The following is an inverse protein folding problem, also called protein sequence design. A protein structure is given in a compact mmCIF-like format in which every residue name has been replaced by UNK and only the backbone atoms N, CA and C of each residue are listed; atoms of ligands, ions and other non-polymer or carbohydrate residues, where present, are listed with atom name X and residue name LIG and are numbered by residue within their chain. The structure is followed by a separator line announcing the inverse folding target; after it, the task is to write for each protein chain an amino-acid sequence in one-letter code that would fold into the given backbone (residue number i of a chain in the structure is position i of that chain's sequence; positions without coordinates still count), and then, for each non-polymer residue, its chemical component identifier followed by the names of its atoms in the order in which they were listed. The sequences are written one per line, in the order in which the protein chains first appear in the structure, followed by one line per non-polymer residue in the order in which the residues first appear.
data_IF_218430887944
#
_entry.id   IF_218430887944
#
_cell.length_a   1.000
_cell.length_b   1.000
_cell.length_c   1.000
_cell.angle_alpha   90.00
_cell.angle_beta   90.00
_cell.angle_gamma   90.00
#
_symmetry.space_group_name_H-M   'P 1'
#
loop_
_entity.id
_entity.type
_entity.pdbx_description
1 polymer ?
#
# COMPACT_ATOMS: atom_id res chain seq x y z
N UNK A 1 1.79 17.19 4.85
CA UNK A 1 1.04 17.76 5.52
C UNK A 1 0.63 16.98 6.51
N UNK A 2 0.59 17.16 7.72
CA UNK A 2 -0.09 16.12 8.64
C UNK A 2 -1.53 16.84 8.45
N UNK A 3 -2.73 15.66 8.44
CA UNK A 3 -4.44 16.23 8.14
C UNK A 3 -4.58 16.44 9.89
N UNK A 4 -3.77 16.23 10.89
CA UNK A 4 -4.49 16.74 12.28
C UNK A 4 -4.63 18.36 12.28
N UNK A 5 -2.99 19.00 11.63
CA UNK A 5 -2.75 20.11 11.49
C UNK A 5 -3.78 21.06 10.64
N UNK A 6 -4.66 20.64 9.73
CA UNK A 6 -5.75 21.18 9.40
C UNK A 6 -7.11 21.32 9.73
N UNK A 7 -7.01 20.92 10.79
CA UNK A 7 -8.78 21.10 12.11
C UNK A 7 -8.13 21.81 12.99
N UNK A 8 -8.95 23.25 12.32
CA UNK A 8 -9.38 23.80 13.33
C UNK A 8 -9.54 23.90 14.58
N UNK A 9 -9.09 23.99 15.81
CA UNK A 9 -9.88 23.29 17.12
C UNK A 9 -11.08 24.38 17.16
N UNK A 10 -11.92 25.19 16.56
CA UNK A 10 -12.97 25.87 16.50
C UNK A 10 -14.27 24.91 16.28
N UNK A 11 -13.32 24.17 14.87
CA UNK A 11 -14.80 23.51 14.33
C UNK A 11 -14.58 21.97 14.57
N UNK A 12 -13.78 21.43 15.51
CA UNK A 12 -13.72 20.64 16.62
C UNK A 12 -14.71 20.67 17.75
N UNK A 13 -14.87 22.39 18.28
CA UNK A 13 -15.62 22.66 19.19
C UNK A 13 -17.04 22.74 18.55
N UNK A 14 -17.11 23.33 17.64
CA UNK A 14 -19.01 23.41 16.91
C UNK A 14 -19.19 22.04 17.01
N UNK A 15 -18.46 20.79 16.35
CA UNK A 15 -18.84 19.92 16.15
C UNK A 15 -19.15 18.82 17.17
N UNK A 16 -18.34 18.99 18.61
CA UNK A 16 -18.68 18.54 19.61
C UNK A 16 -20.04 19.41 20.23
N UNK A 17 -20.32 20.78 20.42
CA UNK A 17 -21.49 21.44 20.97
C UNK A 17 -22.39 20.61 20.08
N UNK A 18 -22.51 20.99 18.35
CA UNK A 18 -23.62 20.05 17.85
C UNK A 18 -23.31 18.62 18.34
N UNK A 19 -22.99 17.64 18.34
CA UNK A 19 -22.98 16.59 19.29
C UNK A 19 -24.03 16.71 20.06
N UNK A 20 -23.19 17.46 21.24
CA UNK A 20 -24.23 17.53 22.73
C UNK A 20 -25.43 17.69 22.30
N UNK A 21 -25.43 18.87 21.72
CA UNK A 21 -27.29 19.04 21.48
C UNK A 21 -28.25 18.45 20.70
N UNK A 22 -27.61 17.20 20.23
CA UNK A 22 -28.02 15.80 19.89
C UNK A 22 -28.50 14.77 20.69
N UNK A 23 -27.62 14.82 21.80
CA UNK A 23 -27.71 13.57 22.69
C UNK A 23 -28.72 14.37 24.15
N UNK A 24 -29.15 14.98 24.00
CA UNK A 24 -30.89 15.25 24.23
C UNK A 24 -32.00 14.60 23.82
N UNK A 25 -31.90 14.22 22.42
CA UNK A 25 -32.74 13.61 22.07
C UNK A 25 -32.64 12.09 21.32
N UNK A 26 -31.58 11.45 22.28
CA UNK A 26 -31.50 9.79 21.98
C UNK A 26 -29.98 9.88 21.34
N UNK A 27 -29.53 8.59 21.53
CA UNK A 27 -28.03 8.56 21.39
C UNK A 27 -27.27 8.58 20.10
N UNK A 28 -26.52 9.80 20.10
CA UNK A 28 -25.92 10.03 18.68
C UNK A 28 -24.70 9.24 17.55
N UNK A 29 -25.60 8.59 16.92
CA UNK A 29 -25.26 7.89 15.99
C UNK A 29 -24.23 9.05 15.24
N UNK A 30 -22.85 8.35 15.65
CA UNK A 30 -21.85 8.66 14.54
C UNK A 30 -21.47 7.96 12.90
N UNK A 31 -21.46 6.77 12.93
CA UNK A 31 -21.44 6.02 12.10
C UNK A 31 -22.57 5.21 11.46
N UNK A 32 -23.16 5.52 10.10
CA UNK A 32 -23.98 4.76 10.17
C UNK A 32 -25.22 5.59 8.84
N UNK A 33 -26.53 4.66 8.71
CA UNK A 33 -27.38 5.81 7.86
C UNK A 33 -27.92 7.21 8.65
N UNK A 34 -27.78 8.19 8.16
CA UNK A 34 -28.00 9.61 9.05
C UNK A 34 -27.23 9.87 10.26
N UNK A 35 -25.66 9.01 10.04
CA UNK A 35 -24.38 9.29 11.30
C UNK A 35 -23.78 10.97 11.19
N UNK A 36 -23.37 11.63 12.03
CA UNK A 36 -22.80 12.74 12.11
C UNK A 36 -21.33 12.51 11.12
N UNK A 37 -20.79 11.79 11.12
CA UNK A 37 -19.56 11.65 10.23
C UNK A 37 -19.79 11.75 8.53
N UNK A 38 -21.24 10.89 8.38
CA UNK A 38 -21.56 10.98 7.06
C UNK A 38 -22.02 12.75 6.42
N UNK A 39 -22.98 13.40 7.68
CA UNK A 39 -23.13 14.42 7.15
C UNK A 39 -22.10 15.68 6.63
N UNK A 40 -21.27 15.41 7.98
CA UNK A 40 -19.32 15.87 7.49
C UNK A 40 -19.14 15.77 6.42
N UNK A 41 -18.69 14.53 6.07
CA UNK A 41 -17.95 14.21 5.02
C UNK A 41 -18.79 14.65 3.58
N UNK A 42 -20.49 15.28 3.72
CA UNK A 42 -21.20 15.66 2.38
C UNK A 42 -21.43 16.98 2.22
N UNK A 43 -20.49 17.62 3.23
CA UNK A 43 -20.83 19.32 3.90
C UNK A 43 -18.60 19.08 2.94
N UNK A 44 -18.03 18.29 3.21
CA UNK A 44 -16.17 18.30 3.22
C UNK A 44 -16.36 18.25 1.59
N UNK A 45 -16.92 17.11 1.07
CA UNK A 45 -16.92 16.71 -0.76
C UNK A 45 -17.77 17.72 -0.96
N UNK A 46 -18.87 18.09 -1.05
CA UNK A 46 -19.47 19.29 -1.71
C UNK A 46 -19.03 20.79 -1.33
N UNK A 47 -18.07 21.05 -0.87
CA UNK A 47 -17.33 22.46 -0.62
C UNK A 47 -15.49 22.00 -1.60
N UNK A 48 -15.68 21.11 -1.32
CA UNK A 48 -14.07 20.47 -2.22
C UNK A 48 -14.82 20.63 -3.80
N UNK A 49 -15.68 20.20 -4.04
CA UNK A 49 -16.51 20.59 -5.51
C UNK A 49 -16.57 21.45 -5.38
N UNK A 50 -17.30 22.54 -5.03
CA UNK A 50 -17.21 23.85 -5.33
C UNK A 50 -15.91 24.42 -5.61
N UNK A 51 -14.72 24.16 -4.89
CA UNK A 51 -13.74 24.84 -4.96
C UNK A 51 -13.57 24.37 -6.34
N UNK A 52 -13.12 22.92 -6.60
CA UNK A 52 -12.07 22.51 -7.98
C UNK A 52 -13.53 22.99 -9.31
N UNK A 53 -14.53 23.21 -8.64
CA UNK A 53 -15.44 24.36 -10.14
C UNK A 53 -14.95 25.47 -9.91
N UNK A 54 -14.85 26.09 -9.27
CA UNK A 54 -14.22 27.77 -8.93
C UNK A 54 -12.78 27.86 -9.73
N UNK A 55 -12.29 27.00 -9.68
CA UNK A 55 -10.75 26.60 -10.29
C UNK A 55 -11.01 26.31 -11.85
N UNK A 56 -11.82 25.12 -12.12
CA UNK A 56 -11.82 25.22 -13.33
C UNK A 56 -12.51 26.40 -13.94
N UNK A 57 -13.50 27.05 -13.63
CA UNK A 57 -14.10 28.34 -14.77
C UNK A 57 -13.16 29.71 -14.30
N UNK A 58 -12.55 29.37 -13.01
CA UNK A 58 -11.84 31.13 -13.18
C UNK A 58 -10.48 31.05 -12.45
N UNK A 59 -9.98 29.85 -13.06
CA UNK A 59 -8.29 29.95 -12.26
C UNK A 59 -7.38 29.68 -13.94
N UNK A 60 -6.69 30.21 -13.52
CA UNK A 60 -5.55 30.29 -14.94
C UNK A 60 -4.67 28.94 -15.37
N UNK A 61 -5.99 28.17 -16.12
CA UNK A 61 -5.61 27.15 -16.97
C UNK A 61 -4.56 27.63 -18.09
N UNK A 62 -4.19 26.71 -18.54
CA UNK A 62 -3.30 27.13 -19.80
C UNK A 62 -4.20 26.99 -21.16
N UNK A 63 -5.16 27.87 -21.31
CA UNK A 63 -5.98 28.27 -22.31
C UNK A 63 -6.70 29.94 -21.99
N UNK A 64 -6.32 30.43 -20.98
CA UNK A 64 -6.94 31.81 -20.86
C UNK A 64 -6.00 32.97 -20.70
N UNK A 65 -6.67 33.57 -22.46
CA UNK A 65 -5.61 34.67 -22.86
C UNK A 65 -6.54 35.97 -22.11
N UNK A 66 -4.98 36.11 -21.78
CA UNK A 66 -5.20 37.60 -20.95
C UNK A 66 -5.25 38.58 -21.59
N UNK A 67 -6.66 39.42 -21.40
CA UNK A 67 -6.68 40.88 -21.70
C UNK A 67 -5.33 41.48 -21.93
N UNK A 68 -4.22 41.88 -22.63
CA UNK A 68 -3.14 42.88 -22.65
C UNK A 68 -3.80 44.20 -22.66
N UNK A 69 -3.80 44.96 -21.35
CA UNK A 69 -3.54 46.20 -20.79
C UNK A 69 -2.20 47.13 -21.80
N UNK A 70 -3.42 47.65 -22.90
CA UNK A 70 -1.93 48.45 -23.36
C UNK A 70 -1.92 49.93 -22.79
N UNK A 71 -0.54 50.09 -22.44
CA UNK A 71 -0.18 51.38 -21.98
C UNK A 71 1.04 51.94 -23.02
N UNK A 72 0.73 53.08 -24.07
CA UNK A 72 0.69 54.53 -24.13
C UNK A 72 1.48 54.41 -25.62
N UNK A 73 1.75 55.91 -26.27
CA UNK A 73 1.85 56.65 -26.82
C UNK A 73 2.55 56.64 -28.47
N UNK A 74 1.51 57.54 -29.08
CA UNK A 74 2.53 58.53 -30.17
C UNK A 74 1.91 57.99 -31.69
N UNK A 75 1.58 59.30 -31.88
CA UNK A 75 1.82 59.81 -33.44
C UNK A 75 0.54 59.56 -34.31
N UNK A 76 -0.45 60.95 -34.38
CA UNK A 76 -0.42 61.19 -35.54
C UNK A 76 -0.91 61.27 -37.03
N UNK A 77 -1.35 61.33 -37.92
CA UNK A 77 -2.14 61.85 -38.84
C UNK A 77 -3.57 61.87 -39.44
N UNK A 78 -4.31 62.80 -39.45
CA UNK A 78 -5.01 63.04 -40.10
C UNK A 78 -6.09 62.60 -41.46
N UNK A 79 -7.22 62.61 -41.49
CA UNK A 79 -8.34 62.32 -42.87
C UNK A 79 -9.72 62.35 -42.85
N UNK A 80 -9.99 63.29 -42.22
CA UNK A 80 -11.46 63.74 -43.15
C UNK A 80 -13.02 62.50 -43.60
N UNK A 81 -13.88 63.05 -43.49
CA UNK A 81 -14.90 62.32 -43.72
C UNK A 81 -16.53 62.46 -43.51
N UNK A 82 -17.33 63.41 -43.37
CA UNK A 82 -17.81 63.74 -43.05
C UNK A 82 -19.38 62.73 -43.43
N UNK A 83 -20.37 62.55 -42.95
CA UNK A 83 -21.36 63.58 -42.89
C UNK A 83 -23.30 62.69 -42.56
N UNK A 84 -23.86 63.37 -41.19
CA UNK A 84 -24.91 63.91 -41.27
C UNK A 84 -26.26 62.45 -41.27
N UNK A 85 -27.30 62.62 -40.50
CA UNK A 85 -28.39 62.67 -40.64
C UNK A 85 -29.40 61.91 -39.40
N UNK A 86 -30.00 63.31 -38.28
CA UNK A 86 -31.47 62.67 -38.17
C UNK A 86 -31.64 62.02 -37.47
N UNK A 87 -32.15 62.30 -36.01
CA UNK A 87 -32.86 62.23 -35.09
C UNK A 87 -34.58 62.46 -35.46
N UNK A 88 -35.61 61.95 -35.08
CA UNK A 88 -36.03 62.49 -33.58
C UNK A 88 -36.84 61.17 -33.12
N UNK A 89 -37.32 61.13 -31.77
CA UNK A 89 -38.51 61.11 -30.94
C UNK A 89 -39.46 59.97 -30.95
N UNK A 90 -39.90 59.83 -30.19
CA UNK A 90 -41.88 59.06 -29.77
C UNK A 90 -41.27 58.04 -28.37
N UNK A 91 -42.23 58.63 -27.09
CA UNK A 91 -42.40 58.38 -25.78
C UNK A 91 -43.27 56.83 -26.20
N UNK A 92 -43.45 56.02 -24.82
CA UNK A 92 -44.43 55.41 -24.07
C UNK A 92 -44.49 54.44 -24.29
N UNK A 93 -44.09 53.38 -23.12
CA UNK A 93 -44.69 52.59 -22.14
C UNK A 93 -45.48 51.24 -22.47
N UNK A 94 -45.08 50.77 -21.65
CA UNK A 94 -45.80 49.60 -20.55
C UNK A 94 -45.09 48.19 -21.23
N UNK A 95 -44.86 47.84 -19.66
CA UNK A 95 -45.65 46.39 -19.02
C UNK A 95 -44.40 45.12 -19.53
N UNK A 96 -43.56 45.15 -18.36
CA UNK A 96 -42.98 44.11 -18.32
C UNK A 96 -44.03 42.40 -18.43
N UNK A 97 -43.91 41.48 -19.44
CA UNK A 97 -44.18 40.44 -19.21
C UNK A 97 -42.69 39.58 -19.20
N UNK A 98 -42.48 38.75 -18.01
CA UNK A 98 -41.92 38.47 -17.75
C UNK A 98 -41.70 37.02 -19.13
N UNK A 99 -41.54 36.76 -20.00
CA UNK A 99 -41.28 35.94 -20.82
C UNK A 99 -39.89 34.72 -20.54
N UNK A 100 -40.05 33.55 -20.62
CA UNK A 100 -39.24 32.67 -20.50
C UNK A 100 -37.96 32.55 -21.10
N UNK A 101 -36.92 32.70 -20.30
CA UNK A 101 -35.27 32.79 -20.67
C UNK A 101 -35.34 32.12 -22.05
N UNK A 102 -34.91 32.76 -22.85
CA UNK A 102 -34.07 32.20 -24.25
C UNK A 102 -32.97 31.27 -24.15
N UNK A 103 -33.36 30.29 -24.84
CA UNK A 103 -31.70 29.52 -24.49
C UNK A 103 -30.73 29.84 -24.66
N UNK A 104 -29.20 30.08 -23.93
CA UNK A 104 -28.71 30.78 -23.60
C UNK A 104 -27.76 30.63 -25.37
N UNK A 105 -26.88 31.64 -25.70
CA UNK A 105 -26.38 31.81 -27.08
C UNK A 105 -24.84 30.78 -26.66
N UNK A 106 -24.86 30.15 -27.57
CA UNK A 106 -23.89 29.08 -27.49
C UNK A 106 -22.44 29.81 -27.21
N UNK A 107 -22.35 31.29 -27.53
CA UNK A 107 -20.50 31.74 -27.01
C UNK A 107 -20.73 32.72 -25.79
N UNK A 108 -21.25 32.68 -24.85
CA UNK A 108 -21.10 33.43 -23.41
C UNK A 108 -20.21 32.57 -22.53
N UNK A 109 -19.39 32.95 -21.65
CA UNK A 109 -17.79 32.46 -21.35
C UNK A 109 -18.79 31.28 -20.45
N UNK A 110 -18.27 30.40 -20.30
CA UNK A 110 -18.47 28.81 -19.49
C UNK A 110 -19.03 29.31 -17.76
N UNK A 111 -19.79 29.08 -17.56
CA UNK A 111 -20.39 29.16 -15.99
C UNK A 111 -20.95 27.94 -15.22
N UNK A 112 -21.33 27.85 -13.92
CA UNK A 112 -22.11 27.10 -13.08
C UNK A 112 -23.14 26.54 -13.75
N UNK A 113 -23.48 25.24 -14.17
CA UNK A 113 -24.75 25.10 -14.67
C UNK A 113 -25.79 24.39 -13.62
N UNK A 114 -25.99 24.22 -12.16
CA UNK A 114 -26.60 23.05 -11.18
C UNK A 114 -26.00 22.23 -10.87
N UNK A 115 -26.26 21.63 -10.01
CA UNK A 115 -25.70 20.22 -9.29
C UNK A 115 -26.74 19.07 -9.50
N UNK A 116 -26.12 17.70 -9.69
CA UNK A 116 -26.37 16.78 -9.55
C UNK A 116 -26.58 15.90 -8.84
N UNK A 117 -27.50 15.24 -7.90
CA UNK A 117 -27.47 14.35 -6.68
C UNK A 117 -26.80 12.70 -7.09
N UNK A 118 -25.36 12.54 -6.09
CA UNK A 118 -25.11 11.21 -6.73
C UNK A 118 -24.73 10.76 -4.99
N UNK A 119 -25.40 9.23 -5.19
CA UNK A 119 -25.12 8.76 -4.20
C UNK A 119 -23.73 7.79 -4.31
N UNK A 120 -23.00 8.42 -3.34
CA UNK A 120 -21.43 7.64 -3.06
C UNK A 120 -21.26 6.81 -2.05
N UNK A 121 -21.04 5.16 -1.86
CA UNK A 121 -20.51 4.66 -1.01
C UNK A 121 -18.65 4.91 -0.44
N UNK A 122 -18.79 5.04 0.72
CA UNK A 122 -17.58 5.66 1.21
C UNK A 122 -17.56 5.19 2.74
N UNK A 123 -16.10 5.17 2.88
CA UNK A 123 -15.53 4.15 4.45
C UNK A 123 -16.17 4.35 5.96
N UNK A 124 -17.59 5.41 5.90
CA UNK A 124 -18.07 6.06 6.99
C UNK A 124 -19.79 5.57 6.36
N UNK A 125 -20.04 5.11 5.62
CA UNK A 125 -21.44 5.11 4.77
C UNK A 125 -21.54 5.67 3.67
N UNK A 126 -22.88 5.54 3.22
CA UNK A 126 -23.25 5.98 1.62
C UNK A 126 -23.55 7.82 2.23
N UNK A 127 -23.21 8.56 1.34
CA UNK A 127 -23.26 9.92 1.33
C UNK A 127 -23.78 10.14 0.22
N UNK A 128 -24.90 10.91 0.15
CA UNK A 128 -25.67 12.08 -1.08
C UNK A 128 -25.19 12.95 -0.99
N UNK A 129 -24.44 13.48 -2.30
CA UNK A 129 -23.19 14.73 -2.83
C UNK A 129 -24.23 15.23 -3.32
N UNK A 130 -23.82 16.64 -3.89
CA UNK A 130 -24.65 17.44 -5.17
C UNK A 130 -23.30 17.81 -5.96
N UNK A 131 -22.97 16.90 -6.51
CA UNK A 131 -21.91 17.50 -7.93
C UNK A 131 -22.42 18.61 -9.03
N UNK A 132 -21.49 19.67 -8.79
CA UNK A 132 -22.18 20.94 -9.63
C UNK A 132 -21.38 20.25 -10.91
N UNK A 133 -22.01 21.23 -11.87
CA UNK A 133 -22.07 21.08 -13.13
C UNK A 133 -21.61 22.59 -13.62
N UNK A 134 -20.65 22.60 -15.10
CA UNK A 134 -20.46 23.44 -15.82
C UNK A 134 -21.76 23.67 -16.79
N UNK A 135 -22.10 24.69 -17.73
CA UNK A 135 -22.64 25.01 -18.90
C UNK A 135 -21.89 23.81 -20.12
N UNK A 136 -21.03 23.83 -20.43
CA UNK A 136 -20.01 23.11 -21.72
C UNK A 136 -19.92 21.88 -21.22
N UNK A 137 -20.43 21.34 -20.03
CA UNK A 137 -20.26 19.73 -19.29
C UNK A 137 -18.69 19.24 -19.29
N UNK A 138 -17.75 20.17 -19.44
CA UNK A 138 -16.06 20.08 -19.59
C UNK A 138 -15.79 19.86 -18.21
N UNK A 139 -16.68 19.77 -16.57
CA UNK A 139 -16.20 20.13 -15.85
C UNK A 139 -16.13 18.63 -15.56
N UNK A 140 -14.83 17.92 -14.97
CA UNK A 140 -14.76 16.74 -14.64
C UNK A 140 -13.71 16.64 -13.20
N UNK A 141 -14.60 16.61 -12.23
CA UNK A 141 -13.85 16.98 -10.77
C UNK A 141 -13.33 15.63 -10.18
N UNK A 142 -12.02 16.18 -10.08
CA UNK A 142 -11.04 15.13 -9.24
C UNK A 142 -11.27 14.06 -8.01
N UNK A 143 -12.01 15.10 -6.87
CA UNK A 143 -12.92 14.48 -5.42
C UNK A 143 -13.79 13.20 -5.98
N UNK A 144 -14.78 13.91 -7.03
CA UNK A 144 -15.85 12.49 -7.28
C UNK A 144 -15.59 12.54 -8.36
N UNK A 145 -14.29 11.31 -9.03
CA UNK A 145 -14.96 11.09 -10.23
C UNK A 145 -16.01 10.96 -11.36
N UNK A 146 -15.38 11.48 -12.26
CA UNK A 146 -16.65 10.64 -13.25
C UNK A 146 -17.39 9.22 -13.07
N UNK A 147 -18.33 8.62 -13.17
CA UNK A 147 -19.42 7.86 -13.34
C UNK A 147 -18.75 6.75 -12.02
N UNK A 148 -18.20 7.82 -10.68
CA UNK A 148 -17.61 6.77 -9.70
C UNK A 148 -19.01 6.60 -8.59
N UNK A 149 -19.14 5.56 -8.14
CA UNK A 149 -19.93 5.07 -7.44
C UNK A 149 -19.88 4.56 -5.58
N UNK A 150 -18.61 5.00 -5.63
CA UNK A 150 -17.80 4.39 -4.39
C UNK A 150 -16.43 5.55 -4.12
N UNK A 151 -16.07 5.90 -2.94
CA UNK A 151 -14.83 7.07 -3.00
C UNK A 151 -13.53 5.79 -2.45
N UNK A 152 -12.33 5.96 -2.99
CA UNK A 152 -10.82 5.55 -2.87
C UNK A 152 -10.68 4.95 -1.28
N UNK A 153 -11.14 5.21 0.04
CA UNK A 153 -11.14 5.41 1.33
C UNK A 153 -12.18 4.20 1.25
N UNK A 154 -13.16 4.02 0.73
CA UNK A 154 -13.97 2.06 0.61
C UNK A 154 -12.68 1.00 0.02
N UNK A 155 -12.25 1.17 -0.78
CA UNK A 155 -11.32 0.67 -1.64
C UNK A 155 -10.23 -0.03 -0.59
N UNK A 156 -9.87 1.04 -0.03
CA UNK A 156 -8.46 0.72 0.71
C UNK A 156 -9.23 0.02 1.82
N UNK A 157 -10.21 0.45 2.42
CA UNK A 157 -10.73 -0.60 3.65
C UNK A 157 -11.08 -1.87 3.14
N UNK A 158 -11.17 -2.48 1.86
CA UNK A 158 -12.19 -3.66 1.59
C UNK A 158 -10.65 -4.24 1.17
N UNK A 159 -9.85 -3.64 0.76
CA UNK A 159 -8.17 -4.18 0.59
C UNK A 159 -7.85 -4.72 1.91
N UNK A 160 -7.52 -3.17 2.78
CA UNK A 160 -7.01 -3.95 4.25
C UNK A 160 -8.01 -4.92 5.15
N UNK A 161 -9.12 -5.16 5.22
CA UNK A 161 -10.29 -5.83 6.15
C UNK A 161 -9.76 -7.40 5.41
N UNK A 162 -9.39 -7.71 3.35
CA UNK A 162 -9.18 -8.66 3.15
C UNK A 162 -7.91 -8.84 3.50
N UNK A 163 -6.66 -8.42 3.30
CA UNK A 163 -5.45 -8.51 4.22
C UNK A 163 -5.89 -8.89 5.44
N UNK A 164 -6.28 -8.34 6.53
CA UNK A 164 -5.83 -9.09 7.73
C UNK A 164 -6.86 -11.05 7.55
N UNK A 165 -7.65 -11.43 6.34
CA UNK A 165 -8.18 -12.55 6.39
C UNK A 165 -9.65 -12.90 6.57
N UNK A 166 -10.61 -11.66 6.17
CA UNK A 166 -11.90 -11.77 6.00
C UNK A 166 -12.33 -12.41 5.08
N UNK A 167 -13.37 -13.28 4.84
CA UNK A 167 -13.55 -13.67 3.61
C UNK A 167 -14.64 -12.86 2.63
N UNK A 168 -15.19 -13.21 1.30
CA UNK A 168 -15.78 -11.86 0.75
C UNK A 168 -16.98 -12.00 1.54
N UNK A 169 -17.25 -12.92 2.58
CA UNK A 169 -19.11 -13.22 2.53
C UNK A 169 -18.36 -12.12 3.76
N UNK A 170 -17.85 -12.46 4.76
CA UNK A 170 -17.76 -12.16 6.24
C UNK A 170 -17.28 -10.34 5.71
N UNK A 171 -16.79 -9.74 4.87
CA UNK A 171 -16.62 -8.67 4.47
C UNK A 171 -17.94 -7.96 4.38
N UNK A 172 -18.81 -8.26 3.71
CA UNK A 172 -20.23 -7.88 3.17
C UNK A 172 -21.08 -7.99 4.00
N UNK A 173 -20.87 -8.75 4.73
CA UNK A 173 -22.00 -8.56 6.34
C UNK A 173 -20.97 -7.48 7.07
N UNK A 174 -19.85 -7.52 7.30
CA UNK A 174 -19.30 -6.46 8.34
C UNK A 174 -19.32 -4.87 7.75
N UNK A 175 -19.37 -4.70 6.49
CA UNK A 175 -19.75 -3.89 5.76
C UNK A 175 -20.95 -3.23 5.76
N UNK A 176 -22.45 -4.09 5.93
CA UNK A 176 -23.33 -3.76 5.96
C UNK A 176 -23.98 -3.41 7.30
N UNK A 177 -23.47 -4.54 8.15
CA UNK A 177 -23.91 -4.21 9.65
C UNK A 177 -22.97 -3.20 9.98
N UNK A 178 -22.24 -2.71 9.85
CA UNK A 178 -21.56 -1.50 11.24
C UNK A 178 -21.25 -0.02 10.03
N UNK A 179 -21.59 0.02 9.00
CA UNK A 179 -21.43 1.06 8.23
C UNK A 179 -22.76 1.62 7.00
N UNK A 180 -23.30 0.32 7.04
CA UNK A 180 -24.50 0.48 6.31
C UNK A 180 -24.34 0.48 4.53
N UNK A 181 -23.12 -0.14 4.09
CA UNK A 181 -22.44 -0.01 2.40
C UNK A 181 -22.76 -1.36 2.36
N UNK A 182 -23.85 -1.38 1.07
CA UNK A 182 -24.23 -3.09 0.82
C UNK A 182 -23.14 -2.71 -0.83
N UNK A 183 -22.54 -4.10 -0.22
CA UNK A 183 -21.59 -4.56 -1.63
C UNK A 183 -21.81 -5.69 -2.09
N UNK A 184 -21.81 -6.19 -3.42
CA UNK A 184 -21.67 -7.58 -3.87
C UNK A 184 -20.13 -8.40 -3.18
N UNK A 185 -19.92 -9.36 -3.44
CA UNK A 185 -18.77 -10.62 -3.43
C UNK A 185 -18.16 -9.80 -5.23
N UNK A 186 -18.69 -9.73 -5.97
CA UNK A 186 -17.92 -9.52 -7.15
C UNK A 186 -17.75 -8.62 -7.00
N UNK A 187 -17.97 -7.33 -6.44
CA UNK A 187 -17.40 -5.92 -6.51
C UNK A 187 -16.18 -6.10 -4.97
N UNK A 188 -16.56 -6.61 -4.44
CA UNK A 188 -15.17 -6.89 -3.20
C UNK A 188 -14.05 -7.69 -4.20
N UNK A 189 -14.74 -8.53 -5.20
CA UNK A 189 -13.40 -9.70 -5.62
C UNK A 189 -12.56 -8.49 -6.93
N UNK A 190 -13.43 -7.27 -7.30
CA UNK A 190 -13.26 -6.49 -8.37
C UNK A 190 -12.18 -5.23 -7.99
N UNK A 191 -12.64 -5.06 -6.42
CA UNK A 191 -11.53 -4.18 -5.50
C UNK A 191 -10.26 -4.45 -5.56
N UNK A 192 -10.77 -6.01 -5.04
CA UNK A 192 -9.17 -6.52 -4.64
C UNK A 192 -8.10 -7.06 -5.47
N UNK A 193 -8.78 -7.01 -6.90
CA UNK A 193 -7.92 -7.72 -8.14
C UNK A 193 -7.00 -6.28 -8.51
N UNK A 194 -7.44 -4.89 -8.08
CA UNK A 194 -7.08 -3.62 -8.60
C UNK A 194 -5.83 -3.65 -7.83
N UNK A 195 -5.18 -4.48 -6.56
CA UNK A 195 -4.21 -4.84 -5.79
C UNK A 195 -3.06 -5.23 -6.94
N UNK A 196 -3.11 -6.16 -8.04
CA UNK A 196 -2.13 -6.58 -9.63
C UNK A 196 -1.85 -5.42 -10.21
N UNK A 197 -2.35 -4.43 -10.46
CA UNK A 197 -2.22 -3.14 -10.81
C UNK A 197 -1.15 -2.44 -9.90
N UNK A 198 -1.34 -2.03 -8.53
CA UNK A 198 -0.34 -1.68 -8.05
C UNK A 198 0.81 -2.71 -8.01
N UNK A 199 1.08 -3.73 -8.07
CA UNK A 199 2.02 -4.60 -7.65
C UNK A 199 2.64 -4.38 -8.92
N UNK A 200 1.73 -4.32 -10.42
CA UNK A 200 2.74 -4.16 -11.72
C UNK A 200 3.35 -2.69 -11.37
N UNK A 201 2.79 -1.29 -11.04
CA UNK A 201 3.23 0.11 -11.37
C UNK A 201 5.19 -0.78 -9.52
N UNK A 202 4.70 -1.38 -9.00
CA UNK A 202 5.87 -1.39 -8.11
C UNK A 202 7.17 -2.15 -8.73
N UNK A 203 6.64 -3.25 -9.62
CA UNK A 203 7.43 -3.61 -10.19
C UNK A 203 8.93 -3.50 -11.08
N UNK A 204 7.62 -1.76 -11.49
CA UNK A 204 8.64 -1.08 -12.48
C UNK A 204 9.64 0.43 -11.27
N UNK A 205 9.07 0.47 -10.31
CA UNK A 205 9.82 1.26 -9.44
C UNK A 205 11.18 1.24 -9.69
N UNK A 206 12.04 2.20 -8.89
CA UNK A 206 13.51 2.19 -8.83
C UNK A 206 13.40 1.94 -6.99
N UNK A 207 14.41 0.77 -6.88
CA UNK A 207 15.59 1.09 -5.74
C UNK A 207 15.81 1.36 -5.18
N UNK A 208 16.42 1.45 -3.79
CA UNK A 208 17.33 1.63 -3.10
C UNK A 208 18.83 1.06 -3.58
N UNK A 209 19.88 1.83 -3.73
CA UNK A 209 21.16 1.29 -4.11
C UNK A 209 21.95 0.50 -3.58
N UNK A 210 21.48 0.46 -2.23
CA UNK A 210 22.10 -0.11 -1.22
C UNK A 210 21.65 -0.84 -0.25
N UNK A 211 21.28 -2.08 0.06
CA UNK A 211 19.99 -2.55 1.01
C UNK A 211 21.30 -3.80 1.97
N UNK A 212 20.81 -3.71 3.03
CA UNK A 212 21.75 -3.96 4.05
C UNK A 212 21.19 -5.86 4.39
N UNK A 213 20.15 -5.63 4.35
CA UNK A 213 19.66 -7.17 4.52
C UNK A 213 18.61 -6.69 3.80
N UNK A 214 18.48 -8.27 2.97
CA UNK A 214 17.60 -8.73 1.83
C UNK A 214 17.00 -10.12 2.52
N UNK A 215 15.63 -10.54 2.45
CA UNK A 215 14.95 -11.96 2.84
C UNK A 215 14.61 -12.14 1.99
N UNK A 216 14.55 -13.31 1.34
CA UNK A 216 14.38 -14.17 0.07
C UNK A 216 13.66 -14.82 0.97
N UNK A 217 11.99 -15.64 0.21
CA UNK A 217 11.37 -16.91 0.51
C UNK A 217 10.73 -17.18 -0.52
N UNK A 218 10.53 -18.21 -0.68
CA UNK A 218 8.96 -19.32 -1.57
C UNK A 218 8.23 -19.33 -0.82
N UNK A 219 7.23 -18.77 -1.31
CA UNK A 219 5.37 -19.03 -0.50
C UNK A 219 4.90 -19.70 -1.23
N UNK A 220 4.37 -20.98 -1.04
CA UNK A 220 3.16 -21.49 -1.49
C UNK A 220 1.91 -21.01 -1.08
N UNK A 221 1.13 -20.95 -2.06
CA UNK A 221 -0.41 -20.01 -2.14
C UNK A 221 -1.17 -21.52 -2.18
N UNK A 222 -2.03 -21.92 -1.28
CA UNK A 222 -3.01 -22.97 -1.04
C UNK A 222 -2.64 -24.18 -0.05
N UNK A 223 -3.31 -24.62 0.28
CA UNK A 223 -3.09 -26.21 0.92
C UNK A 223 -2.76 -27.30 0.56
N UNK A 224 -2.87 -27.15 -0.67
CA UNK A 224 -2.05 -28.43 -1.52
C UNK A 224 -1.74 -28.07 -2.77
N UNK A 225 -0.44 -27.97 -2.67
CA UNK A 225 0.14 -27.90 -3.65
C UNK A 225 0.25 -27.00 -4.75
N UNK A 226 -0.57 -25.45 -4.51
CA UNK A 226 -0.94 -24.35 -5.41
C UNK A 226 0.34 -23.36 -5.15
N UNK A 227 0.24 -22.62 -6.38
CA UNK A 227 1.39 -21.88 -7.17
C UNK A 227 2.22 -21.48 -6.22
N UNK A 228 3.50 -21.80 -6.04
CA UNK A 228 4.80 -20.53 -5.50
C UNK A 228 4.90 -19.55 -5.78
N UNK A 229 5.25 -18.69 -4.53
CA UNK A 229 6.02 -17.45 -4.92
C UNK A 229 7.07 -16.80 -4.77
N UNK A 230 7.79 -16.71 -5.11
CA UNK A 230 9.19 -15.89 -4.41
C UNK A 230 8.66 -14.62 -4.45
N UNK A 231 9.61 -14.21 -2.67
CA UNK A 231 9.49 -12.70 -2.37
C UNK A 231 10.41 -11.96 -1.59
N UNK A 232 10.99 -11.34 -2.23
CA UNK A 232 12.12 -10.27 -1.79
C UNK A 232 11.37 -8.71 -0.74
N UNK A 233 12.12 -8.94 0.84
CA UNK A 233 11.46 -7.81 1.55
C UNK A 233 13.57 -7.66 2.37
N UNK A 234 13.24 -6.36 1.66
CA UNK A 234 14.33 -5.65 1.56
C UNK A 234 14.55 -4.50 3.36
N UNK A 235 15.39 -4.26 3.84
CA UNK A 235 15.70 -3.38 5.15
C UNK A 235 16.30 -2.49 4.53
N UNK A 236 16.45 -1.51 4.24
CA UNK A 236 16.74 0.12 4.10
C UNK A 236 18.34 0.34 4.76
N UNK A 237 18.73 1.52 3.98
CA UNK A 237 20.13 1.97 5.00
C UNK A 237 19.23 2.46 6.24
N UNK A 238 18.48 3.54 6.29
CA UNK A 238 17.38 3.86 7.26
C UNK A 238 17.00 2.99 8.14
N UNK A 239 16.77 1.16 8.00
CA UNK A 239 16.28 0.63 8.91
C UNK A 239 14.89 0.66 8.33
N UNK A 240 14.65 0.69 7.36
CA UNK A 240 12.89 1.09 7.00
C UNK A 240 12.45 -0.58 6.39
N UNK A 241 11.93 -0.96 6.37
CA UNK A 241 11.52 -2.33 5.48
C UNK A 241 10.42 -2.35 4.83
N UNK A 242 10.64 -2.86 3.23
CA UNK A 242 9.50 -2.65 2.26
C UNK A 242 9.99 -3.85 1.34
N UNK A 243 8.83 -4.50 0.43
CA UNK A 243 8.76 -5.45 -0.60
C UNK A 243 9.29 -5.01 -1.31
N UNK A 244 10.41 -5.75 -1.84
CA UNK A 244 10.99 -5.57 -3.17
C UNK A 244 10.40 -6.12 -4.42
N UNK A 245 9.63 -7.32 -3.90
CA UNK A 245 8.92 -7.70 -5.25
C UNK A 245 8.31 -9.19 -4.77
N UNK A 246 7.42 -9.37 -5.86
CA UNK A 246 6.92 -10.95 -6.16
C UNK A 246 6.89 -11.42 -7.36
N UNK A 247 7.51 -12.77 -7.58
CA UNK A 247 7.81 -13.56 -8.40
C UNK A 247 6.80 -14.71 -8.46
N UNK A 248 5.91 -14.84 -9.66
CA UNK A 248 5.73 -16.56 -9.62
C UNK A 248 6.80 -17.16 -9.68
N UNK A 249 6.73 -18.24 -9.13
CA UNK A 249 8.19 -19.56 -9.41
C UNK A 249 7.12 -20.01 -10.66
N UNK A 250 8.31 -20.30 -11.60
CA UNK A 250 7.84 -20.76 -13.05
C UNK A 250 9.81 -21.71 -12.83
N UNK A 251 9.00 -22.70 -13.46
CA UNK A 251 10.25 -23.85 -13.21
C UNK A 251 11.35 -23.75 -14.07
N UNK A 252 12.68 -23.85 -13.32
CA UNK A 252 13.92 -23.35 -13.56
C UNK A 252 15.13 -22.40 -12.80
N UNK A 253 15.56 -21.82 -13.02
CA UNK A 253 16.85 -21.10 -11.99
C UNK A 253 15.94 -19.71 -11.88
N UNK A 254 15.36 -19.78 -10.78
CA UNK A 254 14.39 -19.05 -10.05
C UNK A 254 15.31 -17.61 -9.55
N UNK A 255 16.21 -17.90 -8.35
CA UNK A 255 16.90 -16.57 -7.85
C UNK A 255 17.95 -16.23 -8.78
N UNK A 256 18.48 -16.47 -9.77
CA UNK A 256 19.48 -15.39 -10.95
C UNK A 256 17.83 -14.75 -11.56
N UNK A 257 17.20 -14.63 -11.74
CA UNK A 257 15.76 -13.76 -12.24
C UNK A 257 15.21 -12.69 -11.27
N UNK A 258 15.29 -13.43 -9.67
CA UNK A 258 14.63 -12.59 -8.88
C UNK A 258 15.99 -11.66 -9.08
N UNK A 259 17.09 -12.35 -8.38
CA UNK A 259 18.39 -10.71 -8.22
C UNK A 259 18.93 -10.22 -9.58
N UNK A 260 18.46 -10.84 -10.52
CA UNK A 260 18.47 -9.62 -11.77
C UNK A 260 17.74 -8.68 -12.07
N UNK A 261 16.58 -8.98 -11.12
CA UNK A 261 15.21 -7.72 -11.47
C UNK A 261 15.05 -6.86 -10.17
N UNK A 262 16.13 -7.18 -9.72
CA UNK A 262 16.33 -6.33 -8.00
C UNK A 262 17.32 -5.12 -8.90
N UNK A 263 18.32 -5.67 -9.49
CA UNK A 263 20.02 -5.03 -9.74
C UNK A 263 19.26 -4.48 -11.36
N UNK A 264 18.10 -4.59 -11.87
CA UNK A 264 17.83 -3.50 -13.02
C UNK A 264 17.04 -2.52 -12.25
N UNK A 265 16.49 -2.74 -11.24
CA UNK A 265 15.54 -1.75 -10.84
C UNK A 265 16.76 -0.92 -9.62
N UNK A 266 17.92 -0.46 -9.83
CA UNK A 266 18.96 -0.15 -9.43
C UNK A 266 19.67 -0.42 -7.70
N UNK A 267 19.32 -1.91 -7.76
CA UNK A 267 19.99 -2.55 -6.05
C UNK A 267 22.08 -3.01 -6.89
N UNK A 268 22.69 -2.17 -6.27
CA UNK A 268 24.07 -2.14 -6.72
C UNK A 268 24.74 -3.08 -5.75
N UNK A 269 24.19 -2.96 -4.46
CA UNK A 269 24.75 -3.63 -3.03
C UNK A 269 23.77 -4.14 -2.28
N UNK A 270 24.07 -5.57 -2.20
CA UNK A 270 23.65 -6.08 -0.68
C UNK A 270 24.55 -6.88 0.27
N UNK A 271 24.36 -6.08 1.47
CA UNK A 271 25.21 -6.93 2.60
C UNK A 271 25.21 -8.72 2.65
N UNK A 272 23.80 -8.56 3.11
CA UNK A 272 23.45 -9.67 3.64
C UNK A 272 22.16 -10.50 3.17
N UNK A 273 22.26 -11.63 2.17
CA UNK A 273 20.84 -12.42 1.78
C UNK A 273 21.03 -13.58 2.83
N UNK A 274 19.59 -13.48 3.11
CA UNK A 274 18.62 -14.51 3.98
C UNK A 274 18.02 -14.80 3.29
N UNK A 275 18.18 -16.35 2.76
CA UNK A 275 16.83 -17.41 2.22
C UNK A 275 17.26 -18.69 2.82
N UNK A 276 16.87 -19.28 1.71
CA UNK A 276 16.79 -20.86 1.69
C UNK A 276 18.16 -21.08 0.92
N UNK A 277 18.67 -22.11 2.21
CA UNK A 277 19.98 -22.58 1.52
C UNK A 277 20.01 -23.70 0.48
N UNK A 278 19.00 -24.26 0.16
CA UNK A 278 18.91 -25.17 -0.77
C UNK A 278 18.65 -25.03 -2.09
N UNK A 279 18.57 -24.18 -3.02
CA UNK A 279 18.69 -23.68 -4.02
C UNK A 279 19.58 -22.87 -5.20
N UNK A 280 20.66 -23.14 -4.76
CA UNK A 280 21.57 -22.29 -5.88
C UNK A 280 21.95 -20.67 -5.36
N UNK A 281 21.51 -20.79 -4.37
CA UNK A 281 20.95 -18.66 -3.65
C UNK A 281 22.74 -18.52 -3.31
N UNK A 282 23.54 -18.89 -3.15
CA UNK A 282 24.84 -18.68 -3.13
C UNK A 282 25.03 -18.27 -4.24
N UNK A 283 25.35 -19.66 -5.71
CA UNK A 283 25.95 -19.54 -6.49
C UNK A 283 25.44 -17.73 -7.14
N UNK A 284 24.08 -17.85 -7.37
CA UNK A 284 23.04 -16.50 -8.06
C UNK A 284 23.69 -15.07 -7.13
N UNK A 285 23.76 -15.13 -6.17
CA UNK A 285 24.11 -14.03 -5.14
C UNK A 285 25.44 -13.78 -5.52
N UNK A 286 26.96 -15.06 -5.53
CA UNK A 286 28.23 -14.47 -5.75
C UNK A 286 28.34 -14.17 -7.11
N UNK A 287 27.56 -14.21 -8.06
CA UNK A 287 27.66 -13.79 -9.26
C UNK A 287 27.39 -12.55 -9.48
N UNK A 288 26.52 -12.20 -8.77
CA UNK A 288 25.51 -10.80 -8.83
C UNK A 288 26.13 -9.60 -8.27
N UNK A 289 26.43 -9.57 -6.95
CA UNK A 289 27.67 -9.21 -5.41
C UNK A 289 27.99 -10.18 -4.64
N UNK A 290 29.30 -10.38 -5.73
CA UNK A 290 30.39 -11.12 -4.82
C UNK A 290 30.82 -10.84 -3.17
N UNK A 291 30.38 -9.78 -2.85
CA UNK A 291 30.88 -9.65 -1.12
C UNK A 291 29.49 -9.57 -0.52
N UNK A 292 28.70 -10.40 -1.19
CA UNK A 292 27.10 -10.36 -0.21
C UNK A 292 27.57 -11.82 0.86
N UNK A 293 27.17 -11.51 1.93
CA UNK A 293 26.94 -12.38 2.50
C UNK A 293 25.70 -13.75 2.74
N UNK A 294 25.96 -14.34 2.34
CA UNK A 294 24.45 -15.50 2.02
C UNK A 294 24.61 -16.29 3.81
N UNK A 295 23.49 -16.33 4.19
CA UNK A 295 23.14 -16.64 5.60
C UNK A 295 21.47 -17.40 4.80
N UNK A 296 21.58 -18.47 5.37
CA UNK A 296 20.24 -19.58 5.64
C UNK A 296 19.74 -18.91 6.47
N UNK A 297 18.12 -18.72 6.24
CA UNK A 297 16.81 -18.49 7.16
C UNK A 297 16.41 -19.44 8.19
N UNK A 298 16.85 -19.09 9.34
CA UNK A 298 17.01 -20.04 10.54
C UNK A 298 15.53 -20.95 10.55
N UNK A 299 14.69 -20.07 10.47
CA UNK A 299 13.30 -20.58 10.62
C UNK A 299 12.80 -21.76 9.30
N UNK A 300 13.52 -21.45 8.21
CA UNK A 300 13.24 -22.35 7.41
C UNK A 300 14.25 -23.82 7.33
N UNK A 301 15.22 -23.75 8.15
CA UNK A 301 16.27 -24.49 8.64
C UNK A 301 15.46 -25.58 10.04
N UNK A 302 14.79 -25.04 10.83
CA UNK A 302 14.11 -25.56 11.20
C UNK A 302 13.01 -26.12 11.05
N UNK A 303 12.43 -25.56 10.27
CA UNK A 303 11.17 -25.91 9.69
C UNK A 303 11.79 -27.35 8.71
N UNK A 304 12.67 -27.90 8.47
CA UNK A 304 13.38 -28.63 7.10
C UNK A 304 13.81 -29.53 8.10
N UNK A 305 14.48 -29.18 9.39
CA UNK A 305 14.97 -30.06 10.15
C UNK A 305 13.50 -30.73 11.12
N UNK A 306 12.73 -30.36 11.70
CA UNK A 306 11.64 -30.62 12.56
C UNK A 306 10.94 -31.47 11.80
N UNK A 307 10.69 -31.76 10.10
CA UNK A 307 9.57 -32.46 9.89
C UNK A 307 10.56 -33.95 9.87
N UNK A 308 11.68 -34.10 10.32
CA UNK A 308 12.09 -35.60 10.40
C UNK A 308 11.92 -36.18 12.02
N UNK A 309 11.05 -35.06 12.53
CA UNK A 309 10.50 -35.85 14.08
C UNK A 309 9.27 -35.72 14.25
N UNK A 310 9.42 -36.46 15.22
CA UNK A 310 8.15 -36.77 15.58
C UNK A 310 7.40 -35.45 16.11
N UNK A 311 5.84 -35.15 16.12
CA UNK A 311 5.60 -33.82 16.77
C UNK A 311 5.28 -33.72 18.24
N UNK A 312 5.28 -34.78 18.84
CA UNK A 312 5.65 -34.53 20.08
C UNK A 312 6.56 -34.14 20.77
N UNK A 313 8.71 -34.48 20.00
CA UNK A 313 9.37 -33.43 20.21
C UNK A 313 9.89 -32.08 19.70
N UNK A 314 9.01 -31.84 18.81
CA UNK A 314 9.12 -30.72 18.15
C UNK A 314 9.67 -29.12 19.09
N UNK A 315 8.90 -28.87 20.12
CA UNK A 315 9.27 -27.94 20.78
C UNK A 315 10.11 -28.18 21.35
N UNK A 316 10.46 -29.47 22.40
CA UNK A 316 12.06 -29.39 22.89
C UNK A 316 12.93 -29.65 22.00
N UNK A 317 13.10 -30.03 20.73
CA UNK A 317 14.39 -30.13 19.43
C UNK A 317 14.13 -28.37 19.05
N UNK A 318 13.57 -27.36 19.00
CA UNK A 318 13.64 -26.30 18.14
C UNK A 318 13.83 -25.50 19.28
N UNK A 319 13.74 -25.64 21.05
CA UNK A 319 14.61 -24.85 21.47
C UNK A 319 15.89 -25.17 21.63
N UNK A 320 16.24 -26.81 21.83
CA UNK A 320 17.80 -26.69 21.45
C UNK A 320 18.37 -25.98 20.07
N UNK A 321 17.69 -26.58 18.77
CA UNK A 321 18.72 -25.50 17.66
C UNK A 321 18.63 -24.26 17.94
N UNK A 322 17.53 -23.45 18.42
CA UNK A 322 17.82 -22.12 18.44
C UNK A 322 18.86 -21.94 19.63
N UNK A 323 19.02 -22.61 20.55
CA UNK A 323 20.02 -21.71 21.63
C UNK A 323 21.48 -22.49 20.20
N UNK A 324 21.67 -23.00 19.51
CA UNK A 324 22.98 -23.44 18.67
C UNK A 324 23.07 -21.53 18.10
N UNK A 325 21.77 -21.34 17.67
CA UNK A 325 21.90 -20.25 16.56
C UNK A 325 22.14 -18.63 17.53
N UNK A 326 21.83 -19.03 18.65
CA UNK A 326 22.00 -17.89 20.04
C UNK A 326 23.15 -18.03 21.00
N UNK A 327 23.96 -18.79 20.31
CA UNK A 327 25.76 -19.08 20.95
C UNK A 327 26.77 -17.83 20.35
N UNK A 328 27.40 -17.24 21.91
CA UNK A 328 28.09 -16.18 21.15
C UNK A 328 28.90 -16.06 20.26
N UNK A 329 29.42 -17.09 20.10
CA UNK A 329 30.54 -17.33 19.02
C UNK A 329 30.18 -19.20 18.31
N UNK A 330 30.49 -18.52 16.95
CA UNK A 330 30.94 -20.37 16.40
C UNK A 330 31.15 -21.46 17.11
N UNK A 331 32.42 -21.51 17.52
CA UNK A 331 33.29 -22.46 18.85
C UNK A 331 32.03 -23.11 19.13
N UNK A 332 31.25 -21.99 20.14
CA UNK A 332 30.63 -22.05 21.25
C UNK A 332 29.17 -22.75 20.72
N UNK A 333 28.67 -22.13 19.46
CA UNK A 333 27.16 -23.02 18.50
C UNK A 333 27.88 -24.68 18.09
N UNK A 334 29.27 -24.57 17.25
CA UNK A 334 29.79 -26.71 17.40
C UNK A 334 29.61 -26.71 18.68
N UNK A 335 30.09 -26.25 19.86
CA UNK A 335 30.13 -27.10 20.90
C UNK A 335 28.10 -28.13 21.35
N UNK A 336 27.67 -26.41 21.21
CA UNK A 336 25.69 -26.65 21.85
C UNK A 336 25.68 -27.72 20.60
N UNK A 337 26.11 -27.35 19.33
CA UNK A 337 25.78 -28.89 18.20
C UNK A 337 25.91 -29.96 18.96
N UNK A 338 27.58 -30.07 18.69
CA UNK A 338 28.31 -31.52 19.06
C UNK A 338 27.00 -32.15 20.47
N UNK A 339 26.61 -31.40 21.33
CA UNK A 339 26.22 -31.68 22.76
C UNK A 339 24.65 -31.84 22.21
N UNK A 340 24.08 -31.56 21.58
CA UNK A 340 22.32 -31.95 20.93
C UNK A 340 23.13 -33.32 20.33
N UNK A 341 23.23 -33.24 19.52
CA UNK A 341 23.87 -34.47 18.86
C UNK A 341 24.20 -36.05 19.86
N UNK A 342 24.56 -35.47 20.88
CA UNK A 342 24.54 -36.77 21.70
C UNK A 342 23.71 -37.18 22.30
N UNK A 343 23.00 -35.79 22.52
CA UNK A 343 21.76 -36.48 23.76
C UNK A 343 20.31 -36.87 22.54
N UNK A 344 20.51 -36.01 21.48
CA UNK A 344 19.24 -36.38 20.70
C UNK A 344 18.89 -37.40 19.33
N UNK A 345 20.61 -37.72 19.33
CA UNK A 345 21.23 -37.91 17.61
C UNK A 345 20.85 -39.23 17.33
N UNK A 346 20.70 -40.12 18.62
CA UNK A 346 20.33 -41.29 18.43
C UNK A 346 18.85 -41.69 17.85
N UNK A 347 17.84 -40.66 18.19
CA UNK A 347 16.70 -40.82 18.09
C UNK A 347 16.12 -40.53 16.68
N UNK A 348 16.86 -38.96 16.56
CA UNK A 348 16.75 -37.82 15.60
C UNK A 348 17.88 -37.77 14.77
N UNK A 349 18.59 -38.77 14.15
CA UNK A 349 19.70 -38.66 13.11
C UNK A 349 19.69 -37.44 12.16
N UNK A 350 18.81 -37.61 11.15
CA UNK A 350 18.39 -37.03 10.63
C UNK A 350 17.78 -34.80 10.27
N UNK A 351 17.53 -34.57 11.49
CA UNK A 351 17.25 -33.64 12.07
C UNK A 351 18.77 -32.72 11.79
N UNK A 352 19.94 -33.82 13.01
CA UNK A 352 21.01 -33.57 12.45
C UNK A 352 21.73 -32.95 11.21
N UNK A 353 21.73 -34.10 10.62
CA UNK A 353 22.29 -34.43 9.44
C UNK A 353 21.98 -32.95 8.58
N UNK A 354 20.24 -32.52 8.18
CA UNK A 354 19.84 -31.28 7.64
C UNK A 354 20.67 -30.29 8.68
N UNK A 355 20.82 -29.78 9.33
CA UNK A 355 21.67 -28.86 10.18
C UNK A 355 23.10 -29.08 10.29
N UNK A 356 23.99 -29.96 9.75
CA UNK A 356 25.18 -30.06 9.43
C UNK A 356 24.99 -29.70 7.80
N UNK A 357 24.17 -30.14 7.15
CA UNK A 357 24.32 -29.84 5.94
C UNK A 357 24.14 -27.91 5.33
N UNK A 358 23.76 -27.52 6.29
CA UNK A 358 23.43 -26.30 6.03
C UNK A 358 24.38 -25.09 7.22
N UNK A 359 25.10 -25.91 7.94
CA UNK A 359 26.36 -24.90 8.39
C UNK A 359 27.24 -24.37 7.69
N UNK A 360 27.84 -24.45 6.39
CA UNK A 360 28.22 -23.62 5.67
C UNK A 360 27.64 -22.26 5.43
N UNK A 361 26.32 -22.26 5.70
CA UNK A 361 25.26 -20.89 5.27
C UNK A 361 25.02 -20.63 6.32
N UNK A 362 25.16 -21.28 7.69
CA UNK A 362 24.89 -20.73 9.13
C UNK A 362 25.39 -19.94 9.53
N UNK A 363 26.84 -20.50 9.73
CA UNK A 363 28.50 -20.16 9.95
C UNK A 363 28.76 -18.22 9.83
N UNK A 364 28.23 -18.25 8.70
CA UNK A 364 28.71 -16.89 8.36
C UNK A 364 27.75 -15.22 9.35
N UNK A 365 26.57 -16.09 9.99
CA UNK A 365 25.94 -15.23 10.75
C UNK A 365 26.76 -15.03 12.01
N UNK A 366 27.66 -15.60 12.45
CA UNK A 366 28.82 -15.93 13.69
C UNK A 366 29.51 -14.63 13.83
N UNK A 367 29.74 -13.92 12.37
CA UNK A 367 30.57 -12.58 12.04
C UNK A 367 29.56 -11.33 12.51
N UNK A 368 28.34 -11.88 12.62
CA UNK A 368 27.85 -10.42 12.87
C UNK A 368 27.80 -10.37 14.81
N UNK A 369 27.35 -9.09 15.49
CA UNK A 369 27.13 -8.67 16.84
C UNK A 369 25.52 -9.05 16.75
N UNK A 370 25.25 -9.80 18.00
CA UNK A 370 23.82 -10.31 18.67
C UNK A 370 22.63 -9.72 18.55
N UNK A 371 23.01 -8.40 17.47
CA UNK A 371 21.40 -7.52 16.92
C UNK A 371 21.27 -7.80 15.60
N UNK A 372 22.31 -7.86 15.13
CA UNK A 372 22.30 -8.12 13.92
C UNK A 372 21.60 -9.74 13.36
N UNK A 373 22.30 -10.58 14.38
CA UNK A 373 21.79 -12.00 13.99
C UNK A 373 20.81 -11.94 14.38
N UNK A 374 20.07 -11.63 15.77
CA UNK A 374 18.60 -11.39 15.71
C UNK A 374 17.73 -11.14 14.74
N UNK A 375 18.11 -9.74 14.25
CA UNK A 375 17.69 -9.65 12.63
C UNK A 375 17.94 -10.31 11.80
N UNK A 376 19.00 -11.12 11.72
CA UNK A 376 18.97 -12.71 10.69
C UNK A 376 17.99 -13.67 10.59
N UNK A 377 18.24 -13.84 11.95
CA UNK A 377 16.98 -15.31 12.19
C UNK A 377 15.60 -14.62 12.03
N UNK A 378 15.29 -13.59 11.15
CA UNK A 378 14.23 -13.64 10.44
C UNK A 378 13.33 -12.20 10.81
N UNK A 379 13.55 -11.86 12.31
CA UNK A 379 12.81 -10.54 13.24
C UNK A 379 11.49 -10.86 12.97
N UNK A 380 10.59 -11.84 12.95
CA UNK A 380 9.41 -12.34 12.92
C UNK A 380 8.93 -11.56 11.68
N UNK A 381 9.00 -10.64 10.86
CA UNK A 381 8.50 -10.48 9.83
C UNK A 381 8.00 -11.06 8.61
N UNK A 382 8.50 -12.49 8.54
CA UNK A 382 8.61 -13.08 7.61
C UNK A 382 7.51 -14.12 8.54
N UNK A 383 7.55 -14.51 9.21
CA UNK A 383 6.91 -15.42 10.54
C UNK A 383 5.46 -15.12 10.22
N UNK A 384 5.30 -13.43 10.49
CA UNK A 384 4.19 -12.19 10.58
C UNK A 384 2.97 -12.70 9.37
N UNK A 385 4.07 -12.82 8.45
CA UNK A 385 3.66 -13.08 6.85
C UNK A 385 3.36 -14.55 6.39
N UNK A 386 3.79 -15.33 6.73
CA UNK A 386 3.10 -16.78 6.65
C UNK A 386 1.93 -16.88 8.23
N UNK A 387 2.09 -16.55 9.10
CA UNK A 387 0.96 -16.71 9.43
C UNK A 387 -0.79 -15.65 9.26
N UNK A 388 -0.24 -14.34 8.24
CA UNK A 388 -1.31 -14.28 7.57
C UNK A 388 -1.42 -14.52 6.74
N UNK A 389 -0.66 -15.09 5.74
CA UNK A 389 -0.95 -15.97 4.48
C UNK A 389 -2.16 -16.65 4.90
N UNK A 390 -2.05 -18.09 6.01
CA UNK A 390 -2.62 -18.89 6.66
C UNK A 390 -3.73 -18.10 6.96
N UNK A 391 -3.76 -17.17 7.23
CA UNK A 391 -5.68 -16.82 7.20
C UNK A 391 -6.44 -16.68 6.25
N UNK A 392 -5.61 -15.43 5.30
CA UNK A 392 -6.27 -15.64 4.00
C UNK A 392 -6.84 -16.37 3.51
N UNK A 393 -5.41 -17.63 3.57
CA UNK A 393 -6.24 -18.87 2.68
C UNK A 393 -7.12 -19.87 3.21
N UNK A 394 -6.86 -19.34 4.91
CA UNK A 394 -8.45 -20.06 5.41
C UNK A 394 -9.65 -20.03 4.98
N UNK A 395 -9.63 -18.28 4.83
CA UNK A 395 -10.87 -17.76 4.27
C UNK A 395 -11.63 -17.89 3.01
N UNK A 396 -9.80 -17.55 2.14
CA UNK A 396 -10.58 -17.52 0.54
C UNK A 396 -10.55 -18.54 -0.39
N UNK A 397 -10.27 -20.18 0.27
CA UNK A 397 -10.56 -21.11 -0.10
C UNK A 397 -9.20 -21.73 -1.35
N UNK A 398 -9.25 -22.50 -2.31
CA UNK A 398 -8.62 -23.05 -2.94
C UNK A 398 -7.97 -21.92 -4.14
N UNK A 399 -6.89 -22.05 -4.29
CA UNK A 399 -6.12 -20.68 -5.24
C UNK A 399 -5.82 -22.17 -6.31
N UNK A 400 -6.09 -21.44 -7.46
CA UNK A 400 -6.37 -21.87 -9.43
C UNK A 400 -5.08 -22.00 -9.75
N UNK A 401 -4.51 -20.72 -9.81
CA UNK A 401 -3.66 -20.33 -10.69
C UNK A 401 -2.89 -19.19 -10.33
N UNK A 402 -1.49 -18.93 -10.54
CA UNK A 402 -0.85 -18.33 -10.73
C UNK A 402 -1.00 -16.71 -9.93
N UNK A 403 -1.93 -15.80 -10.79
CA UNK A 403 -2.16 -14.50 -10.74
C UNK A 403 -2.96 -14.63 -9.05
N UNK A 404 -4.01 -15.67 -9.11
CA UNK A 404 -4.99 -15.46 -7.54
C UNK A 404 -3.82 -15.73 -6.45
N UNK A 405 -2.20 -16.53 -6.48
CA UNK A 405 -1.36 -16.84 -6.03
C UNK A 405 -0.47 -15.44 -5.69
N UNK A 406 -0.60 -14.77 -6.86
CA UNK A 406 0.29 -13.74 -6.12
C UNK A 406 -0.34 -12.55 -5.77
N UNK A 407 -1.75 -12.49 -6.07
CA UNK A 407 -3.14 -11.55 -5.51
C UNK A 407 -3.09 -11.64 -4.17
N UNK A 408 -2.94 -12.99 -3.49
CA UNK A 408 -3.10 -13.81 -1.82
C UNK A 408 -1.63 -13.01 -1.21
N UNK A 409 -0.58 -13.47 -1.68
CA UNK A 409 0.35 -13.48 -1.28
C UNK A 409 0.93 -11.76 -1.28
N UNK A 410 0.36 -10.40 -2.31
CA UNK A 410 0.60 -9.48 -2.16
C UNK A 410 -0.08 -8.53 -0.74
N UNK A 411 -1.91 -9.21 -0.73
CA UNK A 411 -2.20 -8.91 -0.10
C UNK A 411 -1.84 -9.01 1.39
N UNK A 412 -1.03 -10.18 1.80
CA UNK A 412 -0.63 -10.42 2.94
C UNK A 412 0.78 -9.64 3.19
N UNK A 413 1.35 -9.84 2.48
CA UNK A 413 2.68 -8.25 2.26
C UNK A 413 2.31 -7.09 2.99
N UNK A 414 1.11 -6.18 2.41
CA UNK A 414 0.20 -5.08 2.59
C UNK A 414 0.29 -4.97 4.28
N UNK A 415 0.57 -6.04 5.11
CA UNK A 415 0.30 -5.91 6.23
C UNK A 415 1.83 -5.06 7.19
N UNK A 416 2.80 -5.39 6.40
CA UNK A 416 4.23 -5.67 6.60
C UNK A 416 4.82 -3.87 6.47
N UNK A 417 4.20 -3.28 5.86
CA UNK A 417 3.84 -1.27 5.39
C UNK A 417 2.95 -0.95 6.25
N UNK A 418 2.84 0.69 6.24
CA UNK A 418 1.35 0.87 7.05
C UNK A 418 0.59 1.06 5.77
N UNK A 419 -0.55 1.57 6.54
CA UNK A 419 -1.92 1.81 5.52
C UNK A 419 -2.06 2.62 4.47
N UNK A 420 -1.05 3.69 4.42
CA UNK A 420 -0.19 4.58 3.41
C UNK A 420 0.67 4.03 2.81
N UNK A 421 1.22 2.85 2.42
CA UNK A 421 2.22 1.90 2.01
C UNK A 421 3.61 2.96 2.62
N UNK A 422 3.49 3.50 3.48
CA UNK A 422 5.16 3.77 3.84
C UNK A 422 5.84 2.65 4.18
N UNK A 423 7.30 2.85 4.23
CA UNK A 423 8.20 1.90 4.90
C UNK A 423 7.53 1.79 6.27
N UNK A 424 7.71 0.47 7.28
CA UNK A 424 7.86 0.32 8.70
C UNK A 424 9.26 0.84 8.90
N UNK A 425 9.84 1.11 10.24
CA UNK A 425 11.03 0.95 10.50
C UNK A 425 11.53 -0.50 11.14
N UNK A 426 12.31 -0.50 11.36
CA UNK A 426 13.12 -2.17 11.96
C UNK A 426 12.65 -1.72 13.91
N UNK A 427 12.18 -2.57 14.32
CA UNK A 427 12.05 -2.24 15.65
C UNK A 427 13.82 -2.53 16.48
N UNK A 428 14.02 -1.62 16.89
CA UNK A 428 15.47 -2.03 18.13
C UNK A 428 16.47 -0.39 17.34
N UNK A 429 17.70 -0.66 17.42
CA UNK A 429 18.51 0.45 17.64
C UNK A 429 19.52 0.14 16.35
N UNK A 430 18.38 1.00 15.24
CA UNK A 430 18.47 0.48 14.01
C UNK A 430 20.91 0.82 13.86
N UNK A 431 20.87 1.95 14.10
CA UNK A 431 22.25 2.23 13.63
C UNK A 431 23.44 1.37 14.44
N UNK A 432 23.29 0.92 15.33
CA UNK A 432 24.15 -0.40 15.99
C UNK A 432 23.72 -1.81 14.94
N UNK A 433 23.10 -1.82 14.77
CA UNK A 433 22.93 -3.19 13.67
C UNK A 433 23.37 -2.70 12.84
N UNK A 434 22.88 -1.70 12.20
CA UNK A 434 23.26 -1.38 10.64
C UNK A 434 25.19 -1.38 10.92
N UNK A 435 25.84 -1.15 11.81
CA UNK A 435 27.36 -0.66 11.84
C UNK A 435 27.76 -2.51 11.96
N UNK A 436 27.26 -3.23 13.06
CA UNK A 436 27.37 -4.49 12.97
C UNK A 436 27.45 -5.31 11.57
N UNK A 437 26.11 -5.50 10.83
CA UNK A 437 26.37 -5.73 9.41
C UNK A 437 26.95 -4.98 8.64
N UNK A 438 27.32 -4.42 8.53
CA UNK A 438 28.25 -3.25 7.61
C UNK A 438 29.86 -3.91 8.11
N UNK A 439 30.44 -4.07 9.09
CA UNK A 439 31.43 -4.61 9.98
C UNK A 439 31.25 -6.09 9.25
N UNK A 440 30.54 -7.06 9.73
CA UNK A 440 30.50 -8.19 9.25
C UNK A 440 30.88 -8.61 7.82
N UNK A 441 30.09 -7.42 7.09
CA UNK A 441 30.38 -8.35 5.53
C UNK A 441 31.21 -7.96 4.84
N UNK A 442 32.39 -7.39 5.42
CA UNK A 442 33.53 -6.47 4.89
C UNK A 442 34.59 -7.61 5.38
N UNK A 443 34.56 -8.56 5.85
CA UNK A 443 35.50 -9.70 6.48
C UNK A 443 34.57 -11.22 5.56
#
# INVERSE_FOLDING_TARGET
MDPAALVDQRLVRQLAEAAAAQVGSGAVQLLGDGGLLQALAKQLIERALEIELQEHLYGDGPGGGTPAGGSTAGGSTAGSGTAVGNNPAGANGRGAVVGPAAPGSPNGPNGPNGARARRLLTEIGPVEVRVPRDRDGSFAPRTVRPRARRLPGLDRLVVSLTARGLSSGELVAHLSEVYGVELSRETVSVITDQVLDELADRRGRPLDPVYPVVFLDSVRSGRSGGPLVHLALGVSTDGLREVLGLWPATDGEHWPRVLAGLAERGVREVWVLVGDAGAGLAEAASARWPRTVVHTSVAHLLHAALRHAPGEDWGALARTLHEICTAPTEPAALERLGRAEREWGPSHREVFRVWRAAWPLLAPGFRFGPEARRLLAGGGALERLHARLRRIEQAAGRVRDERAALKRVYLATLALESPAGARRPWTGDWPAVREELRRGSRH
#
